data_IF_276196102991
#
_entry.id   IF_276196102991
#
_cell.length_a   1.000
_cell.length_b   1.000
_cell.length_c   1.000
_cell.angle_alpha   90.00
_cell.angle_beta   90.00
_cell.angle_gamma   90.00
#
_symmetry.space_group_name_H-M   'P 1'
#
loop_
_entity.id
_entity.type
_entity.pdbx_description
1 polymer ?
#
# COMPACT_ATOMS: atom_id res chain seq x y z
N UNK A 1 7.31 1.64 -10.64
CA UNK A 1 6.72 0.61 -11.22
C UNK A 1 6.41 0.39 -12.88
N UNK A 2 6.45 1.09 -13.43
CA UNK A 2 6.59 1.34 -14.92
C UNK A 2 7.66 0.40 -14.91
N UNK A 3 8.93 0.47 -15.26
CA UNK A 3 10.26 0.26 -15.61
C UNK A 3 10.37 -0.83 -14.93
N UNK A 4 9.58 -1.37 -13.72
CA UNK A 4 9.80 -2.88 -13.24
C UNK A 4 8.70 -3.71 -13.83
N UNK A 5 7.60 -2.92 -15.02
CA UNK A 5 7.04 -3.71 -15.50
C UNK A 5 7.01 -3.63 -17.17
N UNK A 6 8.38 -3.30 -17.49
CA UNK A 6 8.61 -3.12 -18.73
C UNK A 6 8.14 -2.54 -19.50
N UNK A 7 7.69 -1.44 -18.98
CA UNK A 7 6.31 -0.63 -19.67
C UNK A 7 7.00 0.84 -19.50
N UNK A 8 6.55 1.79 -20.60
CA UNK A 8 6.51 3.59 -20.08
C UNK A 8 5.36 3.68 -19.47
N UNK A 9 5.24 5.30 -19.12
CA UNK A 9 4.96 5.74 -17.68
C UNK A 9 3.45 5.96 -18.73
N UNK A 10 2.98 6.39 -19.91
CA UNK A 10 2.07 6.38 -20.77
C UNK A 10 1.26 5.11 -20.78
N UNK A 11 1.74 4.17 -21.00
CA UNK A 11 1.55 2.95 -21.15
C UNK A 11 0.72 2.47 -19.93
N UNK A 12 1.55 2.63 -18.53
CA UNK A 12 0.93 2.07 -17.48
C UNK A 12 0.20 2.88 -16.91
N UNK A 13 -0.36 4.22 -16.86
CA UNK A 13 -1.22 5.13 -16.23
C UNK A 13 -2.44 4.61 -17.44
N UNK A 14 -2.77 4.21 -18.45
CA UNK A 14 -3.51 3.52 -19.31
C UNK A 14 -3.76 2.24 -18.60
N UNK A 15 -2.79 1.00 -18.65
CA UNK A 15 -3.47 -0.23 -18.06
C UNK A 15 -3.84 -0.08 -16.38
N UNK A 16 -3.02 0.48 -15.61
CA UNK A 16 -3.09 0.23 -14.38
C UNK A 16 -3.67 1.03 -13.47
N UNK A 17 -3.92 2.45 -13.93
CA UNK A 17 -4.11 3.39 -13.31
C UNK A 17 -5.57 3.85 -13.21
N UNK A 18 -6.36 4.44 -12.47
CA UNK A 18 -7.96 4.70 -12.37
C UNK A 18 -7.84 6.12 -11.76
N UNK A 19 -8.96 7.03 -12.53
CA UNK A 19 -9.49 8.07 -12.27
C UNK A 19 -10.63 8.03 -10.93
N UNK A 20 -11.38 6.96 -10.53
CA UNK A 20 -12.24 6.93 -9.98
C UNK A 20 -12.76 7.80 -8.86
N UNK A 21 -11.46 7.77 -8.38
CA UNK A 21 -11.49 8.14 -6.76
C UNK A 21 -10.85 9.94 -6.98
N UNK A 22 -10.73 10.67 -5.93
CA UNK A 22 -10.45 11.97 -5.61
C UNK A 22 -8.62 12.16 -6.10
N UNK A 23 -8.62 10.65 -5.83
CA UNK A 23 -6.72 11.11 -6.05
C UNK A 23 -6.23 9.55 -6.57
N UNK A 24 -5.84 9.46 -7.86
CA UNK A 24 -5.33 8.54 -8.90
C UNK A 24 -5.03 7.43 -8.28
N UNK A 25 -5.43 6.31 -8.43
CA UNK A 25 -5.25 4.98 -7.79
C UNK A 25 -4.88 3.90 -8.91
N UNK A 26 -4.36 2.66 -8.61
CA UNK A 26 -4.18 1.71 -8.91
C UNK A 26 -5.71 0.59 -8.87
N UNK A 27 -6.04 0.45 -10.84
CA UNK A 27 -7.12 -0.63 -10.95
C UNK A 27 -7.56 -1.56 -10.13
N UNK A 28 -9.02 -2.13 -9.87
CA UNK A 28 -9.18 -2.96 -9.18
C UNK A 28 -9.70 -4.03 -10.05
N UNK A 29 -9.62 -5.44 -9.55
CA UNK A 29 -10.46 -6.81 -10.01
C UNK A 29 -11.89 -6.17 -9.47
N UNK A 30 -12.91 -7.47 -10.50
CA UNK A 30 -14.12 -7.44 -9.67
C UNK A 30 -13.92 -7.79 -8.37
N UNK A 31 -13.26 -8.16 -7.82
CA UNK A 31 -13.36 -8.63 -6.38
C UNK A 31 -12.71 -7.49 -5.09
N UNK A 32 -12.99 -6.29 -6.03
CA UNK A 32 -11.92 -5.35 -5.17
C UNK A 32 -10.46 -5.28 -5.19
N UNK A 33 -9.74 -6.09 -5.23
CA UNK A 33 -8.39 -6.17 -5.19
C UNK A 33 -7.72 -5.46 -6.55
N UNK A 34 -6.59 -5.61 -5.78
CA UNK A 34 -5.73 -4.49 -6.79
C UNK A 34 -5.18 -5.27 -7.40
N UNK A 35 -5.47 -4.74 -8.87
CA UNK A 35 -4.82 -5.19 -10.18
C UNK A 35 -3.32 -5.91 -9.99
N UNK A 36 -2.49 -5.85 -9.08
CA UNK A 36 -1.23 -6.28 -9.07
C UNK A 36 -1.45 -7.46 -7.93
N UNK A 37 -2.46 -7.69 -6.98
CA UNK A 37 -2.45 -8.61 -6.06
C UNK A 37 -2.93 -9.99 -7.27
N UNK A 38 -2.03 -10.79 -6.54
CA UNK A 38 -1.82 -12.68 -6.97
C UNK A 38 -2.86 -13.38 -6.39
N UNK A 39 -3.77 -13.49 -6.70
CA UNK A 39 -4.92 -15.05 -5.85
C UNK A 39 -4.86 -16.05 -5.23
N UNK A 40 -3.81 -16.64 -5.83
CA UNK A 40 -2.72 -18.13 -5.62
C UNK A 40 -1.95 -18.08 -4.55
N UNK A 41 -1.26 -17.06 -4.74
CA UNK A 41 -0.17 -16.95 -3.78
C UNK A 41 0.01 -15.65 -2.92
N UNK A 42 -1.56 -14.84 -2.79
CA UNK A 42 -1.53 -14.07 -1.81
C UNK A 42 -0.95 -12.75 -1.49
N UNK A 43 0.22 -12.59 -2.51
CA UNK A 43 1.28 -11.87 -2.70
C UNK A 43 0.98 -10.43 -3.75
N UNK A 44 1.63 -9.74 -3.69
CA UNK A 44 1.93 -8.51 -4.53
C UNK A 44 3.05 -8.49 -5.70
N UNK A 45 2.36 -8.70 -6.83
CA UNK A 45 3.46 -9.54 -8.10
C UNK A 45 4.27 -7.90 -8.40
N UNK A 46 4.16 -6.91 -7.74
CA UNK A 46 5.33 -5.94 -7.97
C UNK A 46 5.71 -5.28 -6.82
N UNK A 47 5.87 -5.97 -5.98
CA UNK A 47 6.29 -6.06 -4.25
C UNK A 47 7.30 -5.44 -3.95
N UNK A 48 8.65 -5.23 -4.94
CA UNK A 48 9.50 -4.17 -4.88
C UNK A 48 9.44 -2.67 -4.97
N UNK A 49 8.32 -2.54 -5.81
CA UNK A 49 7.66 -1.53 -6.46
C UNK A 49 6.76 -0.92 -6.11
N UNK A 50 6.24 -1.23 -5.08
CA UNK A 50 4.75 -0.84 -4.02
C UNK A 50 4.64 0.64 -4.02
N UNK A 51 3.66 1.50 -4.25
CA UNK A 51 3.24 2.69 -3.90
C UNK A 51 3.76 3.18 -2.44
N UNK A 52 4.09 4.05 -2.19
CA UNK A 52 4.04 4.68 -0.57
C UNK A 52 3.03 4.58 0.14
N UNK A 53 1.82 4.39 -0.35
CA UNK A 53 0.67 4.03 0.67
C UNK A 53 0.92 2.21 1.09
N UNK A 54 0.95 1.37 0.14
CA UNK A 54 0.97 0.33 0.53
C UNK A 54 2.09 0.04 1.13
N UNK A 55 3.47 0.74 0.53
CA UNK A 55 4.31 0.03 1.69
C UNK A 55 4.81 1.04 2.83
N UNK A 56 3.78 1.77 3.53
CA UNK A 56 3.91 2.28 4.89
C UNK A 56 2.74 1.21 5.54
N UNK A 57 2.06 0.75 4.60
CA UNK A 57 1.23 -0.39 6.10
C UNK A 57 2.36 -0.99 6.21
N UNK A 58 1.84 -1.09 7.77
CA UNK A 58 0.63 -1.03 8.87
C UNK A 58 0.80 0.62 9.28
N UNK A 59 2.14 1.37 9.26
CA UNK A 59 1.86 2.32 9.76
C UNK A 59 1.37 3.87 9.28
N UNK A 60 0.00 3.44 8.66
CA UNK A 60 -0.94 3.93 8.54
C UNK A 60 -1.88 5.26 9.57
N UNK A 61 -1.48 6.37 9.89
CA UNK A 61 -2.09 7.14 10.77
C UNK A 61 -3.37 6.75 11.69
N UNK A 62 -4.39 6.37 10.52
CA UNK A 62 -5.67 5.52 11.35
C UNK A 62 -5.53 4.30 12.25
N UNK A 63 -4.45 3.47 11.77
CA UNK A 63 -4.20 2.34 12.68
C UNK A 63 -3.26 2.84 13.91
N UNK A 64 -2.38 3.80 13.29
CA UNK A 64 -1.25 4.14 14.71
C UNK A 64 -2.51 5.00 15.92
N UNK A 65 -3.62 5.36 15.40
CA UNK A 65 -4.53 6.63 16.15
C UNK A 65 -4.54 6.06 17.40
N UNK A 66 -4.89 4.94 18.05
CA UNK A 66 -4.87 4.12 18.89
C UNK A 66 -4.36 2.92 19.16
N UNK A 67 -4.10 2.27 20.46
CA UNK A 67 -3.65 0.47 20.60
C UNK A 67 -5.01 0.18 20.06
N UNK A 68 -6.55 -0.01 20.28
CA UNK A 68 -7.57 -0.39 19.63
C UNK A 68 -7.37 -0.78 18.90
N UNK A 69 -6.94 0.48 17.82
CA UNK A 69 -7.20 0.65 16.31
C UNK A 69 -6.11 -0.77 15.76
N UNK A 70 -5.27 -0.72 15.98
CA UNK A 70 -3.88 -1.32 15.82
C UNK A 70 -4.16 -2.78 16.08
N UNK A 71 -4.95 -3.19 17.43
CA UNK A 71 -5.44 -4.54 17.59
C UNK A 71 -6.12 -4.93 16.71
N UNK A 72 -7.37 -4.26 16.41
CA UNK A 72 -8.80 -3.86 15.25
C UNK A 72 -8.10 -4.64 13.96
N UNK A 73 -6.95 -4.09 13.64
CA UNK A 73 -6.88 -4.14 12.30
C UNK A 73 -5.92 -5.52 12.04
N UNK A 74 -4.97 -5.58 13.27
CA UNK A 74 -4.56 -6.80 13.66
C UNK A 74 -4.83 -8.21 13.27
N UNK A 75 -6.26 -8.61 13.94
CA UNK A 75 -7.20 -9.66 14.04
C UNK A 75 -7.34 -9.81 12.31
N UNK A 76 -7.20 -9.14 11.70
CA UNK A 76 -7.28 -9.51 10.46
C UNK A 76 -5.84 -9.19 9.53
N UNK A 77 -4.85 -8.94 9.52
CA UNK A 77 -3.73 -9.08 9.09
C UNK A 77 -2.76 -9.95 9.70
N UNK A 78 -2.21 -11.43 8.93
CA UNK A 78 -1.46 -12.20 9.90
C UNK A 78 -0.12 -11.36 9.73
N UNK A 79 0.04 -10.10 9.07
CA UNK A 79 1.28 -9.85 9.51
C UNK A 79 1.66 -8.42 10.54
N UNK A 80 0.79 -7.98 11.01
CA UNK A 80 0.82 -7.23 11.72
C UNK A 80 1.06 -7.99 13.54
N UNK A 81 1.76 -6.92 14.31
CA UNK A 81 2.55 -7.97 15.47
C UNK A 81 3.75 -9.33 15.23
N UNK A 82 4.43 -8.74 13.97
CA UNK A 82 5.29 -9.77 13.44
C UNK A 82 6.15 -8.75 12.40
N UNK A 83 7.37 -10.10 12.23
CA UNK A 83 8.01 -9.12 11.64
C UNK A 83 9.44 -7.97 12.17
N UNK A 84 9.76 -7.59 11.58
CA UNK A 84 11.12 -6.38 11.73
C UNK A 84 10.66 -5.36 12.76
N UNK A 85 11.77 -4.98 13.71
CA UNK A 85 11.08 -3.74 14.78
C UNK A 85 11.55 -2.69 14.04
N UNK A 86 10.77 -1.61 13.94
CA UNK A 86 10.62 -0.68 13.39
C UNK A 86 10.57 0.64 14.70
N UNK A 87 11.23 1.48 14.94
CA UNK A 87 11.44 2.80 15.67
C UNK A 87 10.46 3.70 15.57
N UNK A 88 10.08 4.61 16.29
CA UNK A 88 9.20 5.75 16.45
C UNK A 88 9.60 6.45 15.08
N UNK A 89 10.61 6.70 15.48
CA UNK A 89 11.63 7.66 14.47
C UNK A 89 11.55 7.21 12.68
N UNK A 90 12.07 5.82 13.02
CA UNK A 90 11.73 5.49 11.51
C UNK A 90 10.83 5.24 10.63
N UNK A 91 9.40 5.09 11.78
CA UNK A 91 7.83 5.58 11.01
C UNK A 91 7.51 6.98 10.55
N UNK A 92 8.40 7.41 11.44
CA UNK A 92 7.84 9.24 11.39
C UNK A 92 8.53 9.41 10.54
N UNK A 93 9.49 9.20 9.95
CA UNK A 93 10.54 9.06 8.53
C UNK A 93 10.37 8.93 7.54
N UNK A 94 9.95 7.96 7.43
CA UNK A 94 8.98 6.72 6.62
C UNK A 94 7.66 7.71 5.66
N UNK A 95 6.61 7.76 7.09
CA UNK A 95 5.54 8.36 6.81
C UNK A 95 5.97 10.30 6.14
N UNK A 96 6.90 10.93 6.68
CA UNK A 96 6.94 12.24 5.94
C UNK A 96 7.22 12.18 4.36
N UNK A 97 7.87 10.71 4.08
CA UNK A 97 8.08 10.94 2.85
C UNK A 97 7.28 10.66 1.83
N UNK A 98 5.81 10.59 2.55
CA UNK A 98 4.48 10.26 1.74
C UNK A 98 4.04 11.99 1.16
N UNK A 99 3.64 11.84 -0.10
CA UNK A 99 3.18 13.06 -0.52
C UNK A 99 1.73 12.93 0.13
N UNK A 100 1.00 12.10 0.19
CA UNK A 100 -0.75 12.15 0.35
C UNK A 100 -0.91 11.50 2.23
N UNK A 101 -0.64 12.37 2.97
CA UNK A 101 -0.87 12.17 4.53
C UNK A 101 -2.18 12.05 5.02
N UNK A 102 -2.98 12.92 4.12
CA UNK A 102 -4.49 12.26 4.26
C UNK A 102 -5.54 11.26 3.78
N UNK A 103 -4.76 10.54 2.85
CA UNK A 103 -5.11 9.24 2.63
C UNK A 103 -4.36 7.99 2.93
N UNK A 104 -3.77 7.99 4.22
CA UNK A 104 -3.61 7.44 5.28
C UNK A 104 -4.34 6.98 6.16
#
# INVERSE_FOLDING_TARGET
>A
MAAFLGVDAGEFRNRFVTGKWRAPSLKEKSGGECVFHDAVTNLCRIYPVRPLQCSLFPFWPVLLASPEAWDEAARSCPGMNGGEFHSAEEIALAMAACPFPDLL
#
